data_IF_342359471851
#
_entry.id   IF_342359471851
#
_cell.length_a   1.000
_cell.length_b   1.000
_cell.length_c   1.000
_cell.angle_alpha   90.00
_cell.angle_beta   90.00
_cell.angle_gamma   90.00
#
_symmetry.space_group_name_H-M   'P 1'
#
loop_
_entity.id
_entity.type
_entity.pdbx_description
1 polymer ?
#
# COMPACT_ATOMS: atom_id res chain seq x y z
N UNK A 1 20.27 -2.56 31.22
CA UNK A 1 19.77 -3.97 31.60
C UNK A 1 19.07 -4.16 30.74
N UNK A 2 18.56 -5.19 29.85
CA UNK A 2 17.38 -5.61 29.26
C UNK A 2 16.25 -6.01 30.20
N UNK A 3 15.61 -5.55 30.68
CA UNK A 3 14.10 -5.81 31.17
C UNK A 3 13.18 -6.87 30.95
N UNK A 4 13.03 -7.89 30.87
CA UNK A 4 12.01 -8.86 29.97
C UNK A 4 10.62 -9.33 30.76
N UNK A 5 9.50 -9.38 30.16
CA UNK A 5 8.35 -9.21 30.96
C UNK A 5 7.73 -10.53 30.21
N UNK A 6 7.39 -11.35 31.14
CA UNK A 6 6.36 -12.86 30.65
C UNK A 6 5.01 -11.75 30.04
N UNK A 7 4.40 -12.51 28.87
CA UNK A 7 2.90 -12.75 28.03
C UNK A 7 2.43 -13.87 28.35
N UNK A 8 0.92 -13.81 28.52
CA UNK A 8 0.52 -15.13 27.71
C UNK A 8 -0.42 -14.37 26.41
N UNK A 9 -0.49 -15.39 25.32
CA UNK A 9 -1.41 -14.99 24.61
C UNK A 9 -2.46 -16.13 24.14
N UNK A 10 -4.17 -16.13 24.24
CA UNK A 10 -4.71 -17.15 23.20
C UNK A 10 -4.71 -16.92 21.81
N UNK A 11 -4.88 -18.38 21.34
CA UNK A 11 -4.95 -18.80 19.97
C UNK A 11 -5.46 -19.76 20.01
N UNK A 12 -6.61 -19.70 18.96
CA UNK A 12 -7.24 -21.11 18.37
C UNK A 12 -5.72 -22.35 17.98
N UNK A 13 -5.76 -23.85 18.37
CA UNK A 13 -4.55 -24.81 18.30
C UNK A 13 -4.41 -25.24 17.04
N UNK A 14 -5.82 -24.72 16.19
CA UNK A 14 -5.34 -24.94 14.65
C UNK A 14 -4.32 -23.68 14.20
N UNK A 15 -4.83 -22.62 14.59
CA UNK A 15 -3.71 -21.38 14.12
C UNK A 15 -2.38 -21.48 14.86
N UNK A 16 -2.47 -22.08 16.14
CA UNK A 16 -1.13 -21.84 16.22
C UNK A 16 -0.27 -22.78 16.05
N UNK A 17 -1.16 -24.54 15.07
CA UNK A 17 -0.03 -25.31 14.78
C UNK A 17 0.36 -24.87 13.18
N UNK A 18 -0.59 -23.98 12.50
CA UNK A 18 -0.25 -23.66 11.36
C UNK A 18 1.07 -22.65 11.34
N UNK A 19 1.03 -21.54 12.01
CA UNK A 19 1.68 -21.11 12.66
C UNK A 19 2.86 -21.67 13.44
N UNK A 20 3.35 -22.67 13.81
CA UNK A 20 4.63 -23.40 14.14
C UNK A 20 5.05 -23.97 12.85
N UNK A 21 4.46 -24.33 11.96
CA UNK A 21 4.97 -24.88 10.77
C UNK A 21 5.40 -24.05 9.68
N UNK A 22 4.89 -22.95 9.87
CA UNK A 22 5.14 -21.78 8.84
C UNK A 22 6.47 -21.33 9.63
N UNK A 23 6.59 -21.22 10.95
CA UNK A 23 7.61 -20.54 11.09
C UNK A 23 9.11 -21.40 11.28
N UNK A 24 8.66 -22.71 11.64
CA UNK A 24 9.70 -23.87 11.55
C UNK A 24 10.44 -23.75 10.02
N UNK A 25 9.96 -23.19 8.99
CA UNK A 25 10.19 -23.67 7.42
C UNK A 25 11.06 -22.33 7.37
N UNK A 26 10.65 -21.47 8.05
CA UNK A 26 11.21 -20.02 8.05
C UNK A 26 12.79 -19.89 8.99
N UNK A 27 12.97 -21.37 9.67
CA UNK A 27 13.99 -21.30 11.13
C UNK A 27 13.88 -20.38 12.02
N UNK A 28 12.50 -20.19 12.59
CA UNK A 28 12.70 -19.54 13.55
C UNK A 28 11.49 -20.13 14.50
N UNK A 29 11.60 -19.92 15.76
CA UNK A 29 10.29 -20.55 16.90
C UNK A 29 9.37 -19.01 16.61
N UNK A 30 7.37 -19.36 16.69
CA UNK A 30 6.78 -18.74 17.01
C UNK A 30 7.15 -17.28 18.19
N UNK A 31 7.52 -18.07 19.28
CA UNK A 31 8.07 -16.78 20.13
C UNK A 31 8.65 -16.18 19.44
N UNK A 32 9.79 -16.58 19.09
CA UNK A 32 10.90 -15.17 18.29
C UNK A 32 10.11 -14.64 16.70
N UNK A 33 9.43 -15.02 16.27
CA UNK A 33 8.71 -14.48 15.55
C UNK A 33 8.02 -13.61 16.45
N UNK A 34 7.03 -13.60 16.58
CA UNK A 34 6.35 -12.44 18.29
C UNK A 34 6.97 -11.60 18.64
N UNK A 35 8.19 -11.76 19.39
CA UNK A 35 9.22 -10.60 19.69
C UNK A 35 9.57 -10.11 18.18
N UNK A 36 10.22 -10.42 17.48
CA UNK A 36 10.43 -9.87 16.31
C UNK A 36 9.08 -9.00 15.68
N UNK A 37 7.52 -9.20 15.35
CA UNK A 37 7.05 -8.81 15.31
C UNK A 37 6.45 -7.26 15.96
N UNK A 38 6.57 -7.34 17.34
CA UNK A 38 6.31 -6.46 18.03
C UNK A 38 7.75 -5.28 18.15
N UNK A 39 8.71 -5.39 17.73
CA UNK A 39 10.02 -4.75 17.33
C UNK A 39 10.00 -3.93 16.24
N UNK A 40 9.50 -4.71 14.98
CA UNK A 40 8.82 -4.24 13.85
C UNK A 40 7.38 -3.41 14.19
N UNK A 41 6.66 -3.26 15.04
CA UNK A 41 5.32 -2.48 15.15
C UNK A 41 6.42 -0.99 15.88
N UNK A 42 7.58 -1.38 16.35
CA UNK A 42 7.77 0.12 17.58
C UNK A 42 8.88 0.73 16.62
N UNK A 43 9.74 -0.13 15.92
CA UNK A 43 10.32 0.31 14.91
C UNK A 43 9.63 1.56 13.68
N UNK A 44 8.54 1.44 13.54
CA UNK A 44 7.97 1.58 12.54
C UNK A 44 6.55 3.10 12.67
N UNK A 45 6.96 2.97 13.95
CA UNK A 45 5.48 3.21 14.83
C UNK A 45 4.11 2.95 14.29
N UNK A 46 4.03 1.74 13.98
CA UNK A 46 2.72 1.27 12.99
C UNK A 46 2.67 -0.05 13.10
N UNK A 47 2.07 -0.88 12.78
CA UNK A 47 1.50 -2.36 11.89
C UNK A 47 2.81 -2.55 10.78
N UNK A 48 3.82 -3.68 11.03
CA UNK A 48 4.71 -4.37 10.15
C UNK A 48 3.98 -5.05 8.56
N UNK A 49 2.67 -4.64 8.56
CA UNK A 49 1.83 -5.36 7.50
C UNK A 49 0.74 -3.89 7.58
N UNK A 50 0.84 -4.06 5.59
CA UNK A 50 -0.41 -3.01 5.39
C UNK A 50 -1.80 -3.50 5.94
N UNK A 51 -2.53 -2.56 6.74
CA UNK A 51 -4.09 -2.58 6.61
C UNK A 51 -4.74 -2.90 5.66
N UNK A 52 -5.54 -3.75 4.99
CA UNK A 52 -6.53 -4.02 3.91
C UNK A 52 -7.76 -3.90 4.66
N UNK A 53 -8.98 -3.85 4.32
CA UNK A 53 -10.39 -4.21 4.61
C UNK A 53 -10.25 -5.41 3.76
N UNK A 54 -10.78 -6.52 4.19
CA UNK A 54 -11.22 -7.41 3.13
C UNK A 54 -12.37 -6.75 2.16
N UNK A 55 -11.38 -6.51 0.71
CA UNK A 55 -11.74 -6.64 -0.25
C UNK A 55 -12.94 -7.69 -0.79
N UNK A 56 -14.12 -7.68 -1.16
CA UNK A 56 -14.69 -9.02 -1.67
C UNK A 56 -13.64 -9.41 -2.90
N UNK A 57 -13.41 -10.79 -3.29
CA UNK A 57 -12.23 -11.00 -3.91
C UNK A 57 -12.53 -11.02 -5.34
N UNK A 58 -12.39 -9.69 -5.96
CA UNK A 58 -12.25 -9.38 -7.16
C UNK A 58 -10.78 -9.26 -7.96
N UNK A 59 -10.65 -10.23 -8.72
CA UNK A 59 -9.80 -10.29 -9.70
C UNK A 59 -9.67 -9.03 -10.60
N UNK A 60 -9.00 -7.86 -10.14
CA UNK A 60 -8.63 -7.28 -11.23
C UNK A 60 -7.46 -6.28 -10.45
N UNK A 61 -5.93 -6.61 -10.61
CA UNK A 61 -5.40 -6.19 -11.83
C UNK A 61 -3.93 -4.89 -10.71
N UNK A 62 -2.83 -5.41 -10.73
CA UNK A 62 -1.34 -4.13 -11.06
C UNK A 62 -1.58 -3.90 -9.49
N UNK A 63 -0.42 -4.46 -8.48
CA UNK A 63 0.72 -4.22 -8.83
C UNK A 63 1.39 -2.93 -9.27
N UNK A 64 0.66 -1.72 -8.99
CA UNK A 64 1.62 -0.79 -9.02
C UNK A 64 2.75 -0.81 -8.34
N UNK A 65 4.17 -2.01 -8.78
CA UNK A 65 5.36 -1.49 -8.72
C UNK A 65 6.11 -0.22 -9.41
N UNK A 66 6.37 0.01 -8.05
CA UNK A 66 7.15 1.53 -8.10
C UNK A 66 8.59 1.09 -9.17
N UNK A 67 8.11 1.40 -10.39
CA UNK A 67 9.54 0.75 -11.02
C UNK A 67 10.23 2.62 -11.31
N UNK A 68 10.87 2.72 -10.51
CA UNK A 68 12.48 3.41 -10.74
C UNK A 68 12.87 3.91 -12.37
N UNK A 69 12.41 5.63 -12.27
CA UNK A 69 12.84 6.07 -13.86
C UNK A 69 13.91 5.18 -14.47
N UNK A 70 14.12 4.22 -15.16
CA UNK A 70 15.76 4.05 -15.93
C UNK A 70 15.76 5.19 -17.17
N UNK A 71 16.17 5.94 -17.13
CA UNK A 71 17.16 7.22 -18.08
C UNK A 71 17.60 6.33 -19.08
N UNK A 72 17.84 6.28 -20.30
CA UNK A 72 18.85 6.30 -21.01
C UNK A 72 17.91 5.78 -22.65
N UNK A 73 18.28 6.50 -23.52
CA UNK A 73 18.13 6.23 -25.02
C UNK A 73 17.24 6.59 -25.74
N UNK A 74 16.61 7.95 -26.56
CA UNK A 74 16.35 8.26 -27.88
C UNK A 74 17.21 7.68 -28.92
N UNK A 75 16.95 7.28 -30.06
CA UNK A 75 15.74 8.45 -31.19
C UNK A 75 14.85 7.57 -32.11
N UNK A 76 14.13 8.52 -32.56
CA UNK A 76 13.65 8.45 -33.51
C UNK A 76 12.88 7.20 -34.19
N UNK A 77 11.44 7.64 -34.69
CA UNK A 77 10.94 7.66 -35.86
C UNK A 77 9.39 7.93 -35.84
N UNK A 78 9.06 8.80 -37.04
CA UNK A 78 8.02 8.51 -37.32
C UNK A 78 6.88 9.56 -36.75
N UNK A 79 6.38 10.33 -36.97
CA UNK A 79 4.82 11.16 -37.42
C UNK A 79 3.48 10.52 -37.89
N UNK A 80 2.55 10.21 -36.77
CA UNK A 80 1.28 10.66 -37.44
C UNK A 80 0.55 11.67 -36.55
N UNK A 81 -0.15 12.82 -37.04
CA UNK A 81 -1.87 13.05 -36.67
C UNK A 81 -2.41 12.68 -35.36
N UNK A 82 -2.55 13.17 -34.14
CA UNK A 82 -3.30 12.70 -33.24
C UNK A 82 -4.05 14.21 -32.85
N UNK A 83 -4.72 14.99 -33.55
CA UNK A 83 -5.41 15.80 -32.68
C UNK A 83 -6.16 15.44 -31.15
N UNK A 84 -5.41 16.24 -30.43
CA UNK A 84 -6.17 15.71 -28.87
C UNK A 84 -7.35 17.12 -28.81
N UNK A 85 -8.48 16.58 -28.73
CA UNK A 85 -9.58 17.75 -28.36
C UNK A 85 -9.90 17.72 -26.41
N UNK A 86 -8.96 18.65 -26.47
CA UNK A 86 -9.39 19.07 -24.55
C UNK A 86 -8.78 18.15 -23.57
N UNK A 87 -7.13 18.43 -23.38
CA UNK A 87 -7.12 18.33 -21.56
C UNK A 87 -6.95 19.52 -21.11
N UNK A 88 -8.14 19.99 -20.75
CA UNK A 88 -8.09 21.52 -19.89
C UNK A 88 -7.31 21.27 -18.12
N UNK A 89 -6.17 20.76 -18.03
CA UNK A 89 -5.51 20.56 -16.51
C UNK A 89 -6.32 21.76 -15.74
N UNK A 90 -7.02 21.38 -15.03
CA UNK A 90 -7.49 22.64 -14.18
C UNK A 90 -6.24 22.81 -12.75
N UNK A 91 -5.78 23.82 -12.50
CA UNK A 91 -4.76 23.58 -12.04
C UNK A 91 -4.88 24.46 -10.45
N UNK A 92 -6.45 24.99 -10.44
CA UNK A 92 -6.88 25.27 -9.80
C UNK A 92 -8.56 25.07 -9.41
N UNK A 93 -9.24 24.97 -8.37
CA UNK A 93 -10.59 24.70 -8.07
C UNK A 93 -11.22 25.81 -8.76
N UNK A 94 -11.22 27.04 -8.27
CA UNK A 94 -11.47 28.69 -9.08
C UNK A 94 -11.83 28.26 -10.43
N UNK A 95 -10.78 28.29 -11.16
CA UNK A 95 -11.01 27.86 -12.71
C UNK A 95 -12.27 27.07 -13.27
N UNK A 96 -12.23 26.11 -12.74
CA UNK A 96 -13.20 24.86 -12.69
C UNK A 96 -14.78 25.05 -12.30
N UNK A 97 -15.15 25.90 -11.45
CA UNK A 97 -15.73 26.51 -11.07
C UNK A 97 -16.66 27.31 -11.76
N UNK A 98 -16.17 28.54 -12.15
CA UNK A 98 -15.73 29.22 -13.47
C UNK A 98 -16.37 29.09 -14.64
N UNK A 99 -15.82 28.36 -14.79
CA UNK A 99 -15.78 27.34 -16.45
C UNK A 99 -17.13 26.63 -16.74
N UNK A 100 -17.46 26.07 -15.37
CA UNK A 100 -18.95 25.10 -15.56
C UNK A 100 -20.07 25.67 -15.50
N UNK A 101 -19.66 27.29 -15.22
CA UNK A 101 -21.54 28.05 -15.22
C UNK A 101 -22.06 27.52 -14.02
N UNK A 102 -21.92 27.12 -12.99
CA UNK A 102 -22.36 26.51 -11.38
C UNK A 102 -22.76 27.52 -10.66
N UNK A 103 -24.18 28.32 -10.74
CA UNK A 103 -24.57 29.85 -9.82
C UNK A 103 -24.76 29.32 -8.91
N UNK A 104 -23.96 28.98 -8.03
CA UNK A 104 -24.66 28.92 -6.50
C UNK A 104 -24.81 29.71 -5.80
N UNK A 105 -26.03 30.46 -6.03
CA UNK A 105 -26.90 31.43 -5.09
C UNK A 105 -27.08 30.95 -3.71
N UNK A 106 -26.21 31.68 -2.54
CA UNK A 106 -26.33 31.51 -1.60
C UNK A 106 -27.57 32.48 -1.16
N UNK A 107 -28.37 32.22 -0.13
CA UNK A 107 -28.70 32.43 0.84
C UNK A 107 -28.78 32.26 2.31
#
# INVERSE_FOLDING_TARGET
>A
MVETVHMTVQISEEDRRRADQLFADLGMTLDEAVAIFLKQCLMRDGLPFRVRRNAPKTTSAQLTYSEIPTETEEPAVVGMDRLSPNETTFSDIDELIQKLGINIESP
#
